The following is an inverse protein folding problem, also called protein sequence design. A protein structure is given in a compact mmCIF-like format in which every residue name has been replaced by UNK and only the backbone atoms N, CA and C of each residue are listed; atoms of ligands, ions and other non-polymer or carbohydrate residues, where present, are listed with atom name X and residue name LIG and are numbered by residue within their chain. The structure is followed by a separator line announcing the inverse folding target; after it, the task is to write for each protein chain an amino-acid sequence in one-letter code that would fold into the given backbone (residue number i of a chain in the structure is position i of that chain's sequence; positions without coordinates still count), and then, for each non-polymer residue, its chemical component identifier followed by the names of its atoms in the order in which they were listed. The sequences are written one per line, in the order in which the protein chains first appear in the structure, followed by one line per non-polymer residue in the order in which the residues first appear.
data_IF_762790702836
#
_entry.id   IF_762790702836
#
_cell.length_a   1.000
_cell.length_b   1.000
_cell.length_c   1.000
_cell.angle_alpha   90.00
_cell.angle_beta   90.00
_cell.angle_gamma   90.00
#
_symmetry.space_group_name_H-M   'P 1'
#
loop_
_entity.id
_entity.type
_entity.pdbx_description
1 polymer ?
#
# COMPACT_ATOMS: atom_id res chain seq x y z
N UNK A 1 -23.71 25.19 -10.83
CA UNK A 1 -23.18 25.17 -12.40
C UNK A 1 -23.46 23.72 -12.85
N UNK A 2 -24.03 23.35 -13.72
CA UNK A 2 -23.77 22.03 -14.47
C UNK A 2 -22.72 21.71 -14.97
N UNK A 3 -21.70 22.49 -14.85
CA UNK A 3 -20.42 22.28 -16.02
C UNK A 3 -19.23 21.33 -15.40
N UNK A 4 -19.40 21.30 -13.96
CA UNK A 4 -18.25 20.60 -13.35
C UNK A 4 -18.23 18.81 -13.82
N UNK A 5 -18.43 18.62 -14.78
CA UNK A 5 -18.39 17.09 -15.14
C UNK A 5 -16.42 16.90 -15.11
N UNK A 6 -16.25 16.80 -13.69
CA UNK A 6 -14.64 16.26 -13.51
C UNK A 6 -14.48 15.17 -13.62
N UNK A 7 -14.48 14.59 -14.38
CA UNK A 7 -13.91 12.87 -14.20
C UNK A 7 -12.48 13.18 -13.92
N UNK A 8 -12.00 12.23 -13.25
CA UNK A 8 -11.05 11.92 -12.25
C UNK A 8 -10.45 10.77 -12.70
N UNK A 9 -9.57 10.07 -13.42
CA UNK A 9 -8.59 9.17 -13.52
C UNK A 9 -7.66 8.96 -12.68
N UNK A 10 -7.89 8.08 -12.07
CA UNK A 10 -7.15 7.71 -10.84
C UNK A 10 -6.22 5.77 -11.86
N UNK A 11 -4.97 5.64 -10.70
CA UNK A 11 -4.40 4.46 -10.77
C UNK A 11 -5.49 3.22 -10.17
N UNK A 12 -5.75 2.25 -10.73
CA UNK A 12 -6.50 0.95 -10.16
C UNK A 12 -5.26 -0.14 -10.15
N UNK A 13 -4.58 -0.96 -9.46
CA UNK A 13 -3.89 -1.76 -9.36
C UNK A 13 -2.97 -2.44 -8.38
N UNK A 14 -2.27 -3.76 -8.47
CA UNK A 14 -1.45 -4.10 -7.45
C UNK A 14 0.12 -3.41 -7.45
N UNK A 15 0.42 -2.71 -6.14
CA UNK A 15 2.34 -2.51 -6.28
C UNK A 15 2.56 -3.31 -5.43
N UNK A 16 3.95 -3.71 -5.92
CA UNK A 16 5.06 -3.74 -5.18
C UNK A 16 6.08 -3.75 -4.87
N UNK A 17 6.42 -3.06 -3.42
CA UNK A 17 7.74 -2.48 -3.21
C UNK A 17 8.48 -3.11 -2.68
N UNK A 18 9.73 -3.33 -3.27
CA UNK A 18 10.66 -4.08 -2.51
C UNK A 18 11.98 -2.77 -2.21
N UNK A 19 12.63 -3.30 -1.09
CA UNK A 19 13.64 -2.07 -0.32
C UNK A 19 14.88 -2.85 -0.43
N UNK A 20 15.90 -2.84 -0.71
CA UNK A 20 17.09 -3.38 -0.74
C UNK A 20 17.45 -3.40 0.30
N UNK A 21 18.61 -4.55 0.94
CA UNK A 21 18.68 -4.80 2.18
C UNK A 21 20.00 -4.04 2.78
N UNK A 22 20.86 -3.52 1.62
CA UNK A 22 21.34 -2.39 2.52
C UNK A 22 20.86 -0.55 2.71
N UNK A 23 19.88 -0.74 2.34
CA UNK A 23 18.90 0.41 2.37
C UNK A 23 17.75 0.12 3.70
N UNK A 24 17.77 -1.31 3.93
CA UNK A 24 16.74 -1.70 5.02
C UNK A 24 17.40 -1.22 6.47
N UNK A 25 16.36 -0.16 6.55
CA UNK A 25 16.43 0.01 8.19
C UNK A 25 15.25 0.02 8.99
N UNK A 26 15.07 -1.06 9.67
CA UNK A 26 14.48 -1.65 10.78
C UNK A 26 13.14 -0.64 11.23
N UNK A 27 13.99 0.51 11.57
CA UNK A 27 13.43 1.80 12.20
C UNK A 27 11.95 2.20 11.05
N UNK A 28 12.48 2.57 10.21
CA UNK A 28 11.92 2.97 8.68
C UNK A 28 10.73 1.93 7.98
N UNK A 29 11.51 0.61 8.28
CA UNK A 29 10.56 -0.34 7.82
C UNK A 29 9.00 -0.53 8.52
N UNK A 30 9.66 -0.27 10.23
CA UNK A 30 8.22 -0.14 11.15
C UNK A 30 7.18 1.45 10.70
N UNK A 31 8.31 1.82 10.44
CA UNK A 31 6.95 3.39 10.40
C UNK A 31 6.33 3.23 9.02
N UNK A 32 6.97 3.04 8.07
CA UNK A 32 6.26 2.51 6.88
C UNK A 32 4.85 1.58 6.63
N UNK A 33 5.27 0.40 7.31
CA UNK A 33 4.49 -0.22 7.46
C UNK A 33 3.06 -0.09 8.54
N UNK A 34 2.92 0.72 9.43
CA UNK A 34 2.25 1.35 10.22
C UNK A 34 1.67 2.28 9.62
N UNK A 35 2.02 3.20 8.61
CA UNK A 35 1.36 4.36 7.89
C UNK A 35 0.74 3.80 6.86
N UNK A 36 0.97 2.59 6.20
CA UNK A 36 0.29 1.32 5.21
C UNK A 36 -0.45 0.77 5.97
N UNK A 37 -0.78 0.37 6.94
CA UNK A 37 -1.99 0.13 7.94
C UNK A 37 -2.83 1.40 7.96
N UNK A 38 -1.94 2.44 8.35
CA UNK A 38 -2.90 3.37 8.82
C UNK A 38 -3.93 4.08 7.33
N UNK A 39 -3.17 3.93 6.30
CA UNK A 39 -3.57 4.63 4.67
C UNK A 39 -4.66 3.45 4.62
N UNK A 40 -4.83 2.42 4.71
CA UNK A 40 -5.88 1.22 4.60
C UNK A 40 -7.33 1.23 5.23
N UNK A 41 -7.40 2.65 6.19
CA UNK A 41 -8.42 2.66 6.94
C UNK A 41 -8.71 4.16 6.67
N UNK A 42 -7.91 5.14 6.28
CA UNK A 42 -7.95 6.37 5.97
C UNK A 42 -7.83 7.01 4.29
N UNK A 43 -7.91 5.91 3.79
CA UNK A 43 -7.58 5.72 2.32
C UNK A 43 -5.95 6.94 1.70
N UNK A 44 -6.04 7.13 0.58
CA UNK A 44 -4.66 7.77 -0.06
C UNK A 44 -5.06 8.76 -0.82
N UNK A 45 -4.46 9.77 -0.87
CA UNK A 45 -4.43 10.97 -1.90
C UNK A 45 -5.82 11.88 -1.60
N UNK A 46 -6.01 11.97 -2.68
CA UNK A 46 -7.15 13.29 -3.11
C UNK A 46 -8.65 12.33 -2.91
N UNK A 47 -9.52 13.47 -2.62
CA UNK A 47 -11.07 12.85 -2.38
C UNK A 47 -10.95 11.42 -1.31
N UNK A 48 -10.17 11.34 -0.71
CA UNK A 48 -10.60 9.91 0.45
C UNK A 48 -12.11 9.72 0.93
N UNK A 49 -12.70 10.85 1.02
CA UNK A 49 -14.04 10.65 1.84
C UNK A 49 -15.41 10.91 0.18
N UNK A 50 -15.04 10.36 -0.89
CA UNK A 50 -15.87 10.26 -1.79
C UNK A 50 -15.42 8.95 -2.18
N UNK A 51 -14.48 8.02 -1.42
CA UNK A 51 -14.30 6.28 -1.84
C UNK A 51 -12.97 6.27 -2.74
N UNK A 52 -12.08 7.85 -2.94
CA UNK A 52 -11.02 7.13 -3.78
C UNK A 52 -9.59 6.90 -2.97
N UNK A 53 -9.09 6.26 -3.70
CA UNK A 53 -7.42 6.00 -3.24
C UNK A 53 -7.70 4.84 -2.10
N UNK A 54 -9.14 4.17 -2.08
CA UNK A 54 -8.48 2.80 -0.96
C UNK A 54 -7.37 1.83 -1.60
N UNK A 55 -6.64 1.18 -0.60
CA UNK A 55 -5.73 0.64 -0.58
C UNK A 55 -5.93 -0.78 0.35
N UNK A 56 -5.51 -1.76 0.16
CA UNK A 56 -5.45 -2.67 0.99
C UNK A 56 -3.37 -3.55 0.84
N UNK A 57 -3.73 -3.52 2.14
CA UNK A 57 -2.03 -3.76 2.45
C UNK A 57 -1.86 -4.87 2.52
N UNK A 58 -1.22 -5.79 1.80
CA UNK A 58 -1.06 -7.24 1.53
C UNK A 58 0.57 -7.20 2.07
N UNK A 59 0.29 -8.15 3.17
CA UNK A 59 1.76 -8.63 3.31
C UNK A 59 2.43 -9.75 2.48
N UNK A 60 3.49 -9.66 1.96
CA UNK A 60 3.70 -10.84 1.52
C UNK A 60 3.93 -12.53 2.50
N UNK A 61 2.96 -13.24 2.63
CA UNK A 61 3.36 -14.67 3.43
C UNK A 61 4.81 -14.69 3.14
N UNK A 62 5.68 -14.86 4.19
CA UNK A 62 6.71 -15.43 4.42
C UNK A 62 6.62 -17.42 4.07
N UNK A 63 7.20 -17.74 3.02
CA UNK A 63 7.01 -18.93 2.63
C UNK A 63 7.80 -19.83 3.69
N UNK A 64 6.55 -20.66 4.06
CA UNK A 64 7.16 -21.20 5.27
C UNK A 64 8.42 -22.17 4.57
N UNK A 65 9.55 -22.25 6.00
CA UNK A 65 10.50 -22.61 4.98
C UNK A 65 10.30 -24.31 4.78
N UNK A 66 10.10 -24.53 3.02
CA UNK A 66 10.05 -26.44 3.20
C UNK A 66 11.58 -26.84 2.97
N UNK A 67 12.56 -26.52 3.35
CA UNK A 67 13.84 -27.08 3.26
C UNK A 67 13.98 -27.40 4.60
N UNK A 68 13.13 -28.35 5.60
CA UNK A 68 14.18 -29.11 6.52
C UNK A 68 13.54 -30.52 6.11
N UNK A 69 14.73 -31.62 5.16
CA UNK A 69 14.49 -32.84 4.98
C UNK A 69 14.49 -33.24 3.82
N UNK A 70 15.51 -33.81 3.45
CA UNK A 70 15.59 -35.15 3.20
C UNK A 70 17.15 -34.98 2.74
#
# INVERSE_FOLDING_TARGET
HPTTNKWIAGFMGTVRFAVKEDLYKEKYAKIAAALLKMAEMTNVGVRRTAGLGMIKYIVPKSEPSSLQSQ
#
